data_IF_863494315774
#
_entry.id   IF_863494315774
#
_cell.length_a   1.000
_cell.length_b   1.000
_cell.length_c   1.000
_cell.angle_alpha   90.00
_cell.angle_beta   90.00
_cell.angle_gamma   90.00
#
_symmetry.space_group_name_H-M   'P 1'
#
loop_
_entity.id
_entity.type
_entity.pdbx_description
1 polymer ?
#
# COMPACT_ATOMS: atom_id res chain seq x y z
N UNK A 1 8.71 -46.77 -19.21
CA UNK A 1 10.02 -47.08 -18.45
C UNK A 1 9.36 -47.93 -16.68
N UNK A 2 9.45 -48.91 -15.89
CA UNK A 2 9.61 -48.81 -14.82
C UNK A 2 9.65 -48.41 -13.66
N UNK A 3 11.14 -47.56 -14.26
CA UNK A 3 10.81 -45.99 -13.25
C UNK A 3 10.09 -45.05 -12.96
N UNK A 4 9.42 -44.80 -14.17
CA UNK A 4 8.34 -43.88 -14.54
C UNK A 4 7.31 -44.15 -13.84
N UNK A 5 6.58 -45.22 -13.99
CA UNK A 5 5.75 -45.67 -13.26
C UNK A 5 5.84 -45.75 -11.36
N UNK A 6 6.46 -45.85 -10.79
CA UNK A 6 7.60 -45.69 -9.49
C UNK A 6 7.32 -43.99 -8.98
N UNK A 7 7.53 -43.08 -10.11
CA UNK A 7 7.80 -41.62 -10.02
C UNK A 7 6.37 -41.30 -9.82
N UNK A 8 5.80 -41.77 -10.88
CA UNK A 8 4.09 -40.98 -10.69
C UNK A 8 3.48 -42.01 -9.61
N UNK A 9 3.86 -43.01 -9.14
CA UNK A 9 3.04 -43.85 -7.69
C UNK A 9 3.19 -42.31 -6.80
N UNK A 10 4.52 -41.91 -6.73
CA UNK A 10 5.03 -41.10 -5.26
C UNK A 10 4.10 -40.18 -5.62
N UNK A 11 4.26 -39.73 -7.02
CA UNK A 11 3.91 -38.00 -7.19
C UNK A 11 2.10 -38.06 -6.26
N UNK A 12 1.81 -39.41 -6.87
CA UNK A 12 -0.07 -39.72 -6.00
C UNK A 12 -0.29 -39.43 -4.88
N UNK A 13 0.69 -39.84 -3.96
CA UNK A 13 0.85 -39.85 -2.59
C UNK A 13 1.33 -38.65 -2.10
N UNK A 14 1.88 -38.15 -3.03
CA UNK A 14 2.58 -36.72 -2.53
C UNK A 14 1.24 -35.68 -2.38
N UNK A 15 0.42 -35.41 -3.34
CA UNK A 15 -0.49 -34.84 -3.80
C UNK A 15 -1.66 -35.51 -2.87
N UNK A 16 -1.87 -36.88 -2.03
CA UNK A 16 -2.98 -37.08 -1.90
C UNK A 16 -2.40 -36.83 -0.20
N UNK A 17 -1.64 -37.18 0.02
CA UNK A 17 -1.33 -36.71 1.48
C UNK A 17 -0.84 -35.20 1.79
N UNK A 18 -0.11 -34.50 0.89
CA UNK A 18 0.43 -33.19 1.42
C UNK A 18 1.66 -32.81 1.47
N UNK A 19 2.63 -34.34 1.14
CA UNK A 19 3.71 -33.98 1.34
C UNK A 19 4.29 -33.37 0.43
N UNK A 20 5.27 -32.25 0.84
CA UNK A 20 5.98 -31.58 0.39
C UNK A 20 5.35 -30.46 -0.61
N UNK A 21 3.84 -30.66 -0.89
CA UNK A 21 3.21 -29.78 -1.87
C UNK A 21 1.67 -30.03 -0.73
N UNK A 22 0.90 -28.88 -1.40
CA UNK A 22 -0.30 -28.64 -0.42
C UNK A 22 -1.19 -30.20 -1.41
N UNK A 23 -1.85 -30.51 -0.26
CA UNK A 23 -3.07 -31.66 -0.86
C UNK A 23 -3.92 -31.37 -1.81
N UNK A 24 -3.79 -31.93 -3.04
CA UNK A 24 -4.81 -32.00 -4.31
C UNK A 24 -5.29 -33.24 -4.07
N UNK A 25 -6.69 -33.75 -3.91
CA UNK A 25 -7.05 -35.04 -4.40
C UNK A 25 -7.62 -35.01 -5.99
N UNK A 26 -7.97 -33.58 -6.78
CA UNK A 26 -8.14 -33.70 -8.24
C UNK A 26 -6.60 -34.13 -8.86
N UNK A 27 -5.81 -33.48 -8.30
CA UNK A 27 -4.20 -34.01 -9.30
C UNK A 27 -3.61 -35.41 -8.59
N UNK A 28 -3.93 -35.60 -7.63
CA UNK A 28 -4.14 -37.20 -7.33
C UNK A 28 -4.58 -38.15 -8.32
N UNK A 29 -5.97 -37.60 -8.49
CA UNK A 29 -6.87 -38.62 -9.39
C UNK A 29 -6.21 -38.46 -10.69
N UNK A 30 -5.69 -37.74 -11.09
CA UNK A 30 -5.33 -37.02 -12.48
C UNK A 30 -4.37 -37.76 -12.70
N UNK A 31 -3.24 -37.91 -11.79
CA UNK A 31 -1.81 -39.16 -11.79
C UNK A 31 -2.29 -40.69 -12.41
N UNK A 32 -3.69 -41.23 -11.23
CA UNK A 32 -3.66 -41.99 -10.83
C UNK A 32 -4.69 -42.59 -12.18
N UNK A 33 -5.42 -42.08 -12.96
CA UNK A 33 -5.61 -42.43 -14.19
C UNK A 33 -4.45 -42.16 -15.59
N UNK A 34 -3.77 -41.49 -15.23
CA UNK A 34 -2.71 -41.14 -16.37
C UNK A 34 -2.11 -42.77 -15.69
N UNK A 35 -1.86 -43.00 -15.08
CA UNK A 35 -1.39 -44.81 -14.14
C UNK A 35 -1.62 -45.74 -14.85
N UNK A 36 -3.02 -45.75 -14.96
CA UNK A 36 -3.81 -46.75 -15.20
C UNK A 36 -4.01 -47.17 -16.81
N UNK A 37 -4.04 -45.70 -17.77
CA UNK A 37 -3.76 -45.46 -19.06
C UNK A 37 -2.22 -45.67 -19.47
N UNK A 38 -1.08 -46.01 -18.78
CA UNK A 38 -0.21 -46.17 -19.38
C UNK A 38 -0.10 -47.88 -18.84
N UNK A 39 -0.63 -47.95 -18.11
CA UNK A 39 -0.50 -49.67 -17.49
C UNK A 39 -1.49 -50.35 -18.36
N UNK A 40 -2.87 -50.26 -18.95
CA UNK A 40 -3.71 -50.96 -19.89
C UNK A 40 -3.77 -49.84 -21.18
N UNK A 41 -2.85 -49.94 -21.94
CA UNK A 41 -3.12 -49.25 -23.59
C UNK A 41 -4.25 -49.70 -24.26
N UNK A 42 -5.47 -49.98 -23.83
CA UNK A 42 -6.41 -50.43 -24.60
C UNK A 42 -6.52 -49.41 -25.96
N UNK A 43 -6.64 -49.92 -26.89
CA UNK A 43 -7.33 -49.14 -28.38
C UNK A 43 -8.33 -48.41 -27.85
N UNK A 44 -7.73 -47.22 -28.98
CA UNK A 44 -9.10 -46.07 -28.59
C UNK A 44 -10.44 -46.31 -29.26
N UNK A 45 -11.74 -46.76 -27.80
CA UNK A 45 -12.83 -46.55 -27.97
C UNK A 45 -13.06 -45.23 -28.16
N UNK A 46 -13.34 -44.83 -29.60
CA UNK A 46 -14.39 -43.84 -30.15
C UNK A 46 -15.60 -43.59 -29.56
N UNK A 47 -15.53 -42.09 -29.01
CA UNK A 47 -17.03 -41.52 -28.24
C UNK A 47 -16.91 -41.30 -27.14
N UNK A 48 -15.64 -40.63 -26.36
CA UNK A 48 -16.31 -39.62 -25.19
C UNK A 48 -15.82 -38.34 -26.32
N UNK A 49 -16.91 -37.41 -25.87
CA UNK A 49 -16.56 -35.69 -25.74
C UNK A 49 -15.29 -35.30 -25.55
N UNK A 50 -14.51 -34.13 -25.99
CA UNK A 50 -13.30 -34.09 -25.93
C UNK A 50 -13.77 -33.33 -24.37
N UNK A 51 -13.40 -34.00 -23.55
CA UNK A 51 -13.33 -33.03 -22.22
C UNK A 51 -11.93 -32.65 -22.13
N UNK A 52 -11.66 -31.64 -22.99
CA UNK A 52 -9.82 -31.23 -22.67
C UNK A 52 -10.44 -31.18 -20.73
N UNK A 53 -9.35 -31.89 -20.58
CA UNK A 53 -9.31 -31.29 -19.19
C UNK A 53 -7.92 -30.09 -19.14
N UNK A 54 -8.92 -29.32 -18.80
CA UNK A 54 -8.69 -28.12 -18.44
C UNK A 54 -7.92 -28.04 -16.99
N UNK A 55 -6.53 -28.32 -16.88
CA UNK A 55 -6.00 -28.10 -15.79
C UNK A 55 -6.20 -26.89 -15.08
N UNK A 56 -7.06 -27.05 -13.87
CA UNK A 56 -7.24 -26.03 -13.01
C UNK A 56 -6.21 -24.95 -12.85
N UNK A 57 -6.26 -24.03 -13.75
CA UNK A 57 -5.25 -23.13 -13.91
C UNK A 57 -4.93 -22.50 -11.97
N UNK A 58 -4.10 -22.89 -11.58
CA UNK A 58 -3.45 -22.54 -10.48
C UNK A 58 -3.76 -20.96 -9.99
N UNK A 59 -4.95 -21.04 -9.54
CA UNK A 59 -5.09 -19.69 -9.09
C UNK A 59 -4.33 -19.21 -7.99
N UNK A 60 -3.29 -18.10 -8.77
CA UNK A 60 -2.66 -17.87 -8.21
C UNK A 60 -2.96 -16.81 -6.65
N UNK A 61 -3.01 -17.42 -5.74
CA UNK A 61 -3.19 -16.74 -4.35
C UNK A 61 -2.70 -15.32 -4.55
N UNK A 62 -4.10 -14.46 -4.50
CA UNK A 62 -3.62 -13.14 -4.01
C UNK A 62 -2.60 -12.52 -3.01
N UNK A 63 -1.42 -12.29 -3.28
CA UNK A 63 -0.56 -12.25 -2.23
C UNK A 63 -0.73 -10.55 -1.70
N UNK A 64 -0.89 -10.13 -0.58
CA UNK A 64 -0.87 -9.16 0.69
C UNK A 64 0.67 -8.53 0.34
N UNK A 65 0.69 -7.16 0.09
CA UNK A 65 1.89 -6.35 0.37
C UNK A 65 1.77 -5.50 1.13
N UNK A 66 3.02 -5.56 2.19
CA UNK A 66 2.98 -4.30 3.09
C UNK A 66 4.35 -3.74 3.01
N UNK A 67 4.46 -2.37 2.31
CA UNK A 67 5.86 -1.70 2.52
C UNK A 67 5.55 0.05 3.43
N UNK A 68 6.95 0.00 3.16
CA UNK A 68 7.25 1.08 4.14
C UNK A 68 7.88 2.18 3.51
N UNK A 69 7.15 3.29 3.20
CA UNK A 69 7.43 4.18 2.14
C UNK A 69 7.89 5.77 2.69
N UNK A 70 9.19 5.84 2.02
CA UNK A 70 9.92 7.27 2.84
C UNK A 70 9.73 8.42 1.48
N UNK A 71 9.53 9.51 2.12
CA UNK A 71 9.72 10.85 1.11
C UNK A 71 10.18 12.01 2.06
N UNK A 72 10.97 13.15 1.69
CA UNK A 72 11.35 13.77 2.31
C UNK A 72 10.33 14.94 2.78
N UNK A 73 9.36 14.76 2.33
CA UNK A 73 7.89 15.94 2.88
C UNK A 73 7.30 14.85 3.85
N UNK A 74 7.22 13.76 3.77
CA UNK A 74 6.19 12.54 4.73
C UNK A 74 7.04 11.60 4.93
N UNK A 75 7.93 11.52 5.81
CA UNK A 75 9.28 10.58 5.87
C UNK A 75 8.70 9.28 6.53
N UNK A 76 7.37 9.15 7.10
CA UNK A 76 6.49 8.18 7.42
C UNK A 76 5.02 7.81 6.55
N UNK A 77 5.49 6.73 5.65
CA UNK A 77 4.51 6.00 5.07
C UNK A 77 4.10 4.98 4.95
N UNK A 78 2.79 4.31 4.85
CA UNK A 78 2.85 3.24 5.26
C UNK A 78 1.82 2.64 4.06
N UNK A 79 1.88 1.36 3.04
CA UNK A 79 1.64 1.28 1.42
C UNK A 79 1.29 0.13 2.21
N UNK A 80 -0.29 -0.47 2.03
CA UNK A 80 -0.39 -1.78 1.90
C UNK A 80 -1.46 -1.77 0.28
N UNK A 81 -1.40 -3.65 0.31
CA UNK A 81 -1.93 -3.76 -0.70
C UNK A 81 -1.90 -5.11 -1.33
N UNK A 82 -2.58 -5.86 -2.66
CA UNK A 82 -2.99 -6.97 -2.82
C UNK A 82 -2.54 -6.95 -4.33
N UNK A 83 -1.74 -8.31 -4.66
CA UNK A 83 -0.69 -8.35 -6.39
C UNK A 83 -1.76 -9.74 -6.61
N UNK A 84 -2.13 -9.22 -7.80
CA UNK A 84 -2.32 -10.80 -8.37
C UNK A 84 -1.29 -10.88 -9.21
N UNK A 85 -1.61 -11.79 -10.65
CA UNK A 85 -0.45 -11.93 -11.34
C UNK A 85 0.26 -11.02 -12.36
N UNK A 86 -0.27 -9.84 -12.54
CA UNK A 86 -0.35 -8.64 -13.67
C UNK A 86 -0.74 -7.25 -12.97
N UNK A 87 -1.31 -7.56 -12.25
CA UNK A 87 -2.43 -6.26 -11.15
C UNK A 87 -2.49 -6.41 -10.46
N UNK A 88 -2.21 -5.21 -9.40
CA UNK A 88 -2.26 -5.12 -7.95
C UNK A 88 -3.00 -3.66 -7.77
N UNK A 89 -3.18 -4.22 -6.16
CA UNK A 89 -4.30 -2.46 -5.69
C UNK A 89 -3.19 -1.97 -4.81
N UNK A 90 -3.07 -0.65 -4.19
CA UNK A 90 -2.64 -0.67 -3.03
C UNK A 90 -3.56 0.83 -2.38
N UNK A 91 -3.39 0.89 -1.22
CA UNK A 91 -3.67 2.07 -0.38
C UNK A 91 -2.34 2.45 0.48
N UNK A 92 -2.05 3.49 0.53
CA UNK A 92 -0.89 4.40 0.89
C UNK A 92 -1.06 5.52 2.14
N UNK A 93 -1.00 5.69 2.70
CA UNK A 93 -0.61 6.76 3.85
C UNK A 93 0.71 7.49 4.14
N UNK A 94 0.61 8.64 3.93
CA UNK A 94 1.88 9.06 4.43
C UNK A 94 1.92 10.37 5.44
N UNK A 95 2.59 10.36 6.35
CA UNK A 95 2.54 11.64 7.10
C UNK A 95 4.16 12.09 7.43
N UNK A 96 4.51 13.29 8.36
CA UNK A 96 5.47 13.55 8.72
C UNK A 96 5.29 13.13 10.41
N UNK A 97 3.94 13.24 11.25
CA UNK A 97 3.71 12.88 12.50
C UNK A 97 3.93 14.17 13.53
N UNK A 98 4.39 14.74 12.40
CA UNK A 98 3.98 16.67 13.25
C UNK A 98 2.48 16.90 13.38
N UNK A 99 1.89 16.96 14.13
CA UNK A 99 0.87 17.29 14.37
C UNK A 99 0.85 18.26 15.52
N UNK A 100 1.23 19.31 15.20
CA UNK A 100 1.15 20.61 15.73
C UNK A 100 0.04 21.21 15.65
N UNK A 101 -0.58 21.66 16.77
CA UNK A 101 -1.70 22.64 16.85
C UNK A 101 -1.26 24.00 16.83
N UNK A 102 -2.30 25.05 15.70
CA UNK A 102 -2.19 26.08 15.66
C UNK A 102 -3.49 26.83 16.14
N UNK A 103 -3.14 28.25 16.66
CA UNK A 103 -3.96 29.34 17.32
C UNK A 103 -4.77 29.93 16.11
N UNK A 104 -3.93 30.79 14.79
CA UNK A 104 -4.60 31.57 13.91
C UNK A 104 -4.11 31.21 12.50
N UNK A 105 -4.40 32.06 12.00
CA UNK A 105 -3.32 32.42 10.30
C UNK A 105 -2.56 33.51 9.96
N UNK A 106 -2.02 33.42 9.25
CA UNK A 106 -0.33 33.86 8.86
C UNK A 106 -0.65 34.11 7.29
N UNK A 107 0.00 34.85 6.79
CA UNK A 107 0.16 35.24 5.41
C UNK A 107 1.95 34.65 4.96
N UNK A 108 2.26 34.92 3.84
CA UNK A 108 3.83 34.57 3.79
C UNK A 108 4.67 35.90 3.62
N UNK A 109 4.34 36.67 4.37
CA UNK A 109 4.95 37.99 4.89
C UNK A 109 5.51 38.38 6.32
N UNK A 110 4.51 37.12 7.01
CA UNK A 110 4.78 36.59 8.57
C UNK A 110 3.98 37.78 9.53
N UNK A 111 2.70 38.27 8.65
CA UNK A 111 1.31 38.86 9.63
C UNK A 111 0.60 38.22 9.66
N UNK A 112 -0.07 38.70 10.98
CA UNK A 112 -1.07 37.67 11.67
C UNK A 112 -2.51 38.42 11.47
N UNK A 113 -3.08 37.28 10.28
CA UNK A 113 -4.58 37.80 9.58
C UNK A 113 -5.88 37.55 10.44
N UNK A 114 -5.84 36.57 11.49
CA UNK A 114 -6.98 36.28 12.71
C UNK A 114 -6.02 35.82 13.86
N UNK A 115 -6.41 37.02 14.88
CA UNK A 115 -5.88 36.76 15.91
C UNK A 115 -7.41 36.69 16.66
N UNK A 116 -7.83 36.14 18.21
CA UNK A 116 -8.70 36.55 18.69
C UNK A 116 -8.56 37.55 19.56
N UNK A 117 -7.75 37.80 19.83
CA UNK A 117 -6.88 39.37 20.88
C UNK A 117 -6.42 40.33 20.46
N UNK A 118 -7.27 41.90 19.98
CA UNK A 118 -7.15 42.80 19.17
C UNK A 118 -5.88 43.49 20.59
N UNK A 119 -5.30 43.06 22.10
CA UNK A 119 -4.50 43.79 22.73
C UNK A 119 -3.04 42.64 22.69
N UNK A 120 -2.86 42.44 21.94
CA UNK A 120 -1.66 41.63 22.05
C UNK A 120 -0.56 42.39 20.61
N UNK A 121 0.69 42.18 21.06
CA UNK A 121 1.51 42.30 19.72
C UNK A 121 2.39 41.49 20.05
N UNK A 122 3.24 40.90 18.71
CA UNK A 122 4.01 39.73 18.36
C UNK A 122 4.85 40.00 17.60
N UNK A 123 5.50 38.94 17.57
CA UNK A 123 6.95 38.87 16.95
C UNK A 123 7.33 37.67 15.98
N UNK A 124 7.72 37.16 15.09
CA UNK A 124 7.78 36.56 14.45
C UNK A 124 9.41 35.69 14.68
N UNK A 125 9.00 34.74 15.20
CA UNK A 125 10.59 33.74 15.57
C UNK A 125 11.26 33.08 14.43
N UNK A 126 11.36 33.15 13.57
CA UNK A 126 11.73 32.65 12.62
C UNK A 126 11.00 30.92 12.23
N UNK A 127 10.67 30.30 13.41
CA UNK A 127 10.95 29.04 12.95
C UNK A 127 9.66 28.22 11.51
N UNK A 128 9.48 27.05 11.67
CA UNK A 128 8.38 26.78 10.60
C UNK A 128 8.29 25.28 10.86
N UNK A 129 6.80 25.10 10.62
CA UNK A 129 6.76 23.21 10.93
C UNK A 129 6.10 23.29 10.03
N UNK A 130 6.01 21.80 9.22
CA UNK A 130 4.92 21.43 8.08
C UNK A 130 4.08 20.47 8.89
N UNK A 131 3.12 20.50 8.81
CA UNK A 131 2.07 19.21 8.77
C UNK A 131 1.84 18.32 7.62
N UNK A 132 2.37 17.33 7.59
CA UNK A 132 1.96 16.46 6.13
C UNK A 132 0.77 15.55 6.66
N UNK A 133 -0.40 15.24 6.23
CA UNK A 133 -1.15 13.92 5.69
C UNK A 133 -1.65 13.67 4.35
N UNK A 134 -1.53 12.55 3.72
CA UNK A 134 -1.59 12.40 2.50
C UNK A 134 -2.31 11.00 2.45
N UNK A 135 -3.25 10.45 1.67
CA UNK A 135 -3.88 9.14 1.27
C UNK A 135 -3.69 9.04 0.02
N UNK A 136 -3.19 8.05 -0.30
CA UNK A 136 -3.49 7.68 -2.00
C UNK A 136 -3.82 5.80 -2.25
N UNK A 137 -4.51 5.92 -3.25
CA UNK A 137 -5.40 4.72 -3.48
C UNK A 137 -4.77 4.28 -5.10
N UNK A 138 -4.44 3.25 -5.63
CA UNK A 138 -3.92 3.19 -6.65
C UNK A 138 -3.71 1.58 -7.15
N UNK A 139 -3.14 1.13 -8.41
CA UNK A 139 -3.17 0.37 -8.86
C UNK A 139 -1.54 -0.14 -9.53
N UNK A 140 -1.09 -1.39 -9.11
CA UNK A 140 0.01 -1.54 -9.60
C UNK A 140 0.57 -2.45 -10.44
N UNK A 141 1.23 -2.63 -11.24
CA UNK A 141 1.15 -3.23 -12.49
C UNK A 141 2.66 -4.49 -12.47
N UNK A 142 2.71 -5.63 -12.67
CA UNK A 142 3.99 -6.37 -12.98
C UNK A 142 4.43 -6.13 -14.67
N UNK A 143 5.77 -5.27 -14.46
CA UNK A 143 5.95 -5.03 -16.17
C UNK A 143 6.95 -5.94 -16.53
N UNK A 144 7.72 -7.13 -15.36
CA UNK A 144 8.91 -7.61 -15.67
C UNK A 144 8.83 -8.34 -14.82
N UNK A 145 9.57 -9.79 -14.25
CA UNK A 145 9.70 -10.31 -13.23
C UNK A 145 10.81 -9.58 -12.00
N UNK A 146 10.35 -8.92 -11.16
CA UNK A 146 10.66 -8.11 -10.30
C UNK A 146 10.96 -6.80 -10.26
N UNK A 147 10.29 -6.20 -11.36
CA UNK A 147 9.78 -4.62 -11.67
C UNK A 147 8.07 -4.83 -11.59
N UNK A 148 8.18 -3.73 -10.64
CA UNK A 148 6.43 -3.29 -10.76
C UNK A 148 6.19 -1.43 -11.20
N UNK A 149 5.21 -1.20 -11.39
CA UNK A 149 4.72 -0.01 -11.46
C UNK A 149 3.50 0.53 -11.17
N UNK A 150 3.59 1.44 -10.17
CA UNK A 150 2.59 2.38 -10.15
C UNK A 150 1.73 3.49 -9.90
N UNK A 151 0.69 3.16 -10.29
CA UNK A 151 -0.50 4.93 -10.13
C UNK A 151 -1.25 4.70 -9.49
N UNK A 152 -1.77 5.43 -9.10
CA UNK A 152 -2.06 6.41 -8.10
C UNK A 152 -2.90 7.76 -8.05
N UNK A 153 -4.36 7.68 -7.56
CA UNK A 153 -4.62 9.19 -6.67
C UNK A 153 -4.96 9.31 -5.37
N UNK A 154 -4.90 10.50 -5.30
CA UNK A 154 -4.86 10.74 -3.80
C UNK A 154 -5.47 11.71 -3.64
N UNK A 155 -5.60 12.07 -1.96
CA UNK A 155 -6.24 12.94 -1.08
C UNK A 155 -4.91 14.17 0.01
N UNK A 156 -4.27 15.18 0.10
CA UNK A 156 -3.07 15.40 0.50
C UNK A 156 -3.23 16.86 1.37
N UNK A 157 -3.37 16.58 2.46
CA UNK A 157 -3.50 18.11 3.52
C UNK A 157 -1.42 18.38 3.81
N UNK A 158 -1.14 19.63 3.90
CA UNK A 158 -0.23 20.30 3.75
C UNK A 158 -0.54 21.44 4.35
N UNK A 159 -0.18 21.61 6.22
CA UNK A 159 -0.11 22.95 6.78
C UNK A 159 1.73 23.71 6.78
N UNK A 160 1.81 24.56 6.37
CA UNK A 160 3.18 25.62 6.74
C UNK A 160 2.58 26.26 7.87
N UNK A 161 3.53 26.02 9.39
CA UNK A 161 3.00 26.56 10.73
C UNK A 161 4.17 27.43 10.81
N UNK A 162 4.01 28.97 11.35
CA UNK A 162 5.37 29.32 11.66
C UNK A 162 4.76 29.86 12.82
N UNK A 163 5.78 29.87 13.58
CA UNK A 163 5.49 30.57 15.20
C UNK A 163 6.26 32.04 15.51
N UNK A 164 4.90 32.57 16.47
CA UNK A 164 5.31 33.36 16.80
C UNK A 164 5.03 33.51 18.54
N UNK A 165 6.00 34.74 18.98
CA UNK A 165 5.69 35.15 20.11
C UNK A 165 4.67 35.95 20.48
N UNK A 166 3.87 35.88 21.30
CA UNK A 166 2.96 37.02 21.60
C UNK A 166 3.13 37.69 22.81
N UNK A 167 3.17 39.19 23.07
CA UNK A 167 3.05 40.01 24.40
C UNK A 167 1.96 40.46 24.80
N UNK A 168 1.20 39.98 26.37
CA UNK A 168 0.30 40.95 26.43
C UNK A 168 0.75 42.25 26.46
N UNK A 169 -0.39 43.43 26.37
CA UNK A 169 -0.22 44.50 26.58
C UNK A 169 0.10 44.89 28.23
N UNK A 170 -0.83 43.87 29.27
CA UNK A 170 -0.63 44.17 30.88
C UNK A 170 0.43 43.79 31.45
N UNK A 171 0.85 42.84 31.06
CA UNK A 171 2.12 42.27 31.30
C UNK A 171 3.09 41.94 30.51
N UNK A 172 4.33 42.61 30.11
CA UNK A 172 5.53 42.48 29.00
C UNK A 172 5.78 40.90 29.57
N UNK A 173 6.01 41.00 30.87
CA UNK A 173 6.84 39.03 30.72
C UNK A 173 6.12 38.46 30.78
N UNK A 174 4.64 38.00 30.45
CA UNK A 174 3.93 37.07 29.55
C UNK A 174 3.80 37.21 28.65
N UNK A 175 4.73 35.85 28.17
CA UNK A 175 5.56 35.76 26.69
C UNK A 175 4.50 34.40 26.50
N UNK A 176 3.58 34.14 25.43
CA UNK A 176 3.13 32.84 24.83
C UNK A 176 3.89 32.38 23.37
N UNK A 177 4.08 31.51 23.16
CA UNK A 177 4.24 30.78 21.97
C UNK A 177 2.95 30.15 21.35
N UNK A 178 2.87 30.96 20.27
CA UNK A 178 1.82 30.18 19.49
C UNK A 178 2.26 29.98 18.22
N UNK A 179 1.39 28.96 17.58
CA UNK A 179 1.41 28.43 16.29
C UNK A 179 0.78 29.17 14.88
N UNK A 180 1.13 30.06 14.05
CA UNK A 180 -0.17 30.17 13.43
C UNK A 180 -0.18 29.14 11.58
N UNK A 181 -0.84 29.18 10.91
CA UNK A 181 -1.09 28.69 9.81
C UNK A 181 -0.62 29.52 8.86
N UNK A 182 0.12 29.37 7.33
CA UNK A 182 0.13 30.21 6.00
C UNK A 182 -1.12 29.85 5.61
N UNK A 183 -2.09 30.54 5.44
CA UNK A 183 -2.88 29.92 4.53
C UNK A 183 -3.04 30.05 2.83
N UNK A 184 -1.42 30.92 2.74
CA UNK A 184 -1.22 31.03 1.28
C UNK A 184 0.21 29.80 0.61
N UNK A 185 0.61 28.97 1.85
CA UNK A 185 1.31 28.26 1.84
C UNK A 185 1.36 26.76 1.82
N UNK A 186 -0.25 26.80 2.67
CA UNK A 186 -0.77 25.62 2.65
C UNK A 186 -1.65 24.92 1.80
N UNK A 187 -1.43 23.60 1.43
CA UNK A 187 -1.73 23.28 -0.04
C UNK A 187 -2.61 22.13 0.93
N UNK A 188 -4.02 22.13 0.30
CA UNK A 188 -5.48 21.31 0.37
C UNK A 188 -5.99 20.70 -1.13
N UNK A 189 -5.53 18.97 -1.27
CA UNK A 189 -5.64 18.98 -2.89
C UNK A 189 -5.73 17.48 -2.98
N UNK A 190 -5.33 17.57 -4.28
CA UNK A 190 -5.32 15.74 -5.51
C UNK A 190 -3.72 16.01 -5.22
N UNK A 191 -3.10 14.80 -4.70
CA UNK A 191 -1.77 14.14 -4.64
C UNK A 191 -1.81 13.00 -5.45
N UNK A 192 -0.81 12.60 -6.35
CA UNK A 192 -0.31 11.75 -7.52
C UNK A 192 0.37 11.12 -7.31
#
# INVERSE_FOLDING_TARGET
TEDDLDAISKLIIYYQEGIGTPENKELALYWQNYKEQLLHPQLPETNTPDTVLIMPEKRERMKFLVAYTYSMEAPFGLKFGGMGERFGWYVQVKSNISFQSFTGNCNNEGEILSFSDNESSYQANGNSKRNTLSGTVGMIIKCVPRLYASVGLGYGHRDLLHQFTTYSYDDMQDQQLIWCKNTEASYKGIAA
#
